data_IF_879956366427
#
_entry.id   IF_879956366427
#
_cell.length_a   1.000
_cell.length_b   1.000
_cell.length_c   1.000
_cell.angle_alpha   90.00
_cell.angle_beta   90.00
_cell.angle_gamma   90.00
#
_symmetry.space_group_name_H-M   'P 1'
#
loop_
_entity.id
_entity.type
_entity.pdbx_description
1 polymer ?
#
# COMPACT_ATOMS: atom_id res chain seq x y z
N UNK A 1 9.91 2.30 8.22
CA UNK A 1 9.32 1.85 6.75
C UNK A 1 8.96 0.04 7.30
N UNK A 2 10.27 -0.07 7.46
CA UNK A 2 10.79 -1.93 7.53
C UNK A 2 9.34 -1.96 8.57
N UNK A 3 9.72 -1.46 10.14
CA UNK A 3 9.08 -1.99 11.11
C UNK A 3 7.57 -1.75 10.98
N UNK A 4 7.13 -0.55 10.13
CA UNK A 4 5.66 -0.29 9.79
C UNK A 4 5.02 -1.45 9.30
N UNK A 5 5.77 -2.00 8.10
CA UNK A 5 4.85 -3.18 7.37
C UNK A 5 5.42 -4.39 8.08
N UNK A 6 6.37 -4.76 8.74
CA UNK A 6 6.19 -5.77 10.23
C UNK A 6 5.05 -5.82 10.83
N UNK A 7 4.31 -4.66 11.78
CA UNK A 7 3.43 -4.48 12.35
C UNK A 7 2.00 -5.00 11.73
N UNK A 8 1.66 -4.42 10.46
CA UNK A 8 0.76 -4.89 9.74
C UNK A 8 0.40 -6.83 9.80
N UNK A 9 1.50 -7.29 9.88
CA UNK A 9 1.31 -8.26 9.48
C UNK A 9 0.31 -9.62 10.12
N UNK A 10 0.54 -9.13 11.33
CA UNK A 10 -0.46 -9.65 12.70
C UNK A 10 -2.03 -9.50 12.79
N UNK A 11 -2.58 -8.53 12.58
CA UNK A 11 -3.90 -8.58 12.20
C UNK A 11 -4.49 -9.24 11.55
N UNK A 12 -3.16 -9.54 10.04
CA UNK A 12 -3.84 -10.23 8.77
C UNK A 12 -3.23 -11.44 8.69
N UNK A 13 -3.08 -12.28 9.74
CA UNK A 13 -2.50 -13.53 9.33
C UNK A 13 -3.09 -14.43 8.74
N UNK A 14 -2.52 -15.46 8.06
CA UNK A 14 -3.70 -16.32 7.25
C UNK A 14 -3.90 -17.26 8.30
N UNK A 15 -4.83 -18.09 7.86
CA UNK A 15 -5.45 -18.14 6.58
C UNK A 15 -6.42 -17.05 6.50
N UNK A 16 -7.20 -16.37 7.72
CA UNK A 16 -8.18 -15.65 7.35
C UNK A 16 -8.22 -14.12 7.17
N UNK A 17 -7.20 -13.40 7.11
CA UNK A 17 -6.39 -12.54 6.82
C UNK A 17 -7.41 -11.44 7.69
N UNK A 18 -7.89 -11.80 8.90
CA UNK A 18 -8.83 -10.78 9.97
C UNK A 18 -10.19 -10.79 9.19
N UNK A 19 -10.60 -11.46 8.13
CA UNK A 19 -12.12 -11.92 7.81
C UNK A 19 -12.68 -12.54 8.21
N UNK A 20 -14.05 -12.04 8.21
CA UNK A 20 -15.00 -13.28 8.97
C UNK A 20 -14.48 -15.00 8.19
N UNK A 21 -15.61 -15.77 8.48
CA UNK A 21 -14.97 -17.76 8.08
C UNK A 21 -15.82 -17.75 6.81
N UNK A 22 -17.04 -16.47 6.46
CA UNK A 22 -17.06 -16.84 4.76
C UNK A 22 -17.25 -15.58 4.21
N UNK A 23 -15.88 -15.10 4.38
CA UNK A 23 -15.06 -13.78 3.68
C UNK A 23 -15.99 -12.58 3.71
N UNK A 24 -16.91 -12.42 4.06
CA UNK A 24 -18.04 -11.40 4.12
C UNK A 24 -17.39 -10.13 4.15
N UNK A 25 -17.35 -9.16 2.92
CA UNK A 25 -17.55 -7.88 2.70
C UNK A 25 -18.38 -6.63 3.36
N UNK A 26 -17.74 -6.10 4.13
CA UNK A 26 -18.32 -4.39 4.00
C UNK A 26 -18.88 -3.64 3.04
N UNK A 27 -20.72 -3.67 3.51
CA UNK A 27 -21.63 -3.26 2.31
C UNK A 27 -21.46 -1.83 2.90
N UNK A 28 -22.82 -1.22 1.94
CA UNK A 28 -24.03 -0.20 2.05
C UNK A 28 -25.37 -0.39 2.48
N UNK A 29 -26.18 -0.60 3.04
CA UNK A 29 -27.35 -0.76 3.19
C UNK A 29 -28.02 0.23 2.63
N UNK A 30 -29.15 0.32 2.59
CA UNK A 30 -30.14 1.26 1.80
C UNK A 30 -30.84 2.38 2.24
N UNK A 31 -29.89 2.94 3.45
CA UNK A 31 -29.96 3.80 3.95
C UNK A 31 -28.27 4.73 3.80
N UNK A 32 -27.80 4.02 3.18
CA UNK A 32 -26.26 3.95 2.80
C UNK A 32 -25.22 4.20 3.90
N UNK A 33 -25.83 3.82 4.88
CA UNK A 33 -24.65 3.53 6.19
C UNK A 33 -23.85 1.82 5.91
N UNK A 34 -22.80 1.76 6.46
CA UNK A 34 -21.83 0.89 6.34
C UNK A 34 -22.56 -0.57 7.44
N UNK A 35 -22.60 -1.41 6.60
CA UNK A 35 -22.62 -2.68 7.55
C UNK A 35 -21.65 -3.28 7.93
N UNK A 36 -20.73 -3.07 9.01
CA UNK A 36 -19.15 -3.51 8.94
C UNK A 36 -19.02 -5.10 8.85
N UNK A 37 -18.06 -5.18 8.41
CA UNK A 37 -17.56 -6.68 9.03
C UNK A 37 -15.98 -6.83 9.82
N UNK A 38 -15.33 -7.50 9.34
CA UNK A 38 -13.68 -7.28 10.28
C UNK A 38 -12.64 -7.65 9.17
N UNK A 39 -11.50 -7.07 9.80
CA UNK A 39 -10.21 -7.11 9.24
C UNK A 39 -9.76 -7.07 7.72
N UNK A 40 -9.15 -7.70 6.66
CA UNK A 40 -8.76 -7.11 5.31
C UNK A 40 -10.13 -6.98 4.49
N UNK A 41 -10.97 -7.53 4.60
CA UNK A 41 -12.80 -7.77 3.99
C UNK A 41 -13.56 -6.36 4.59
N UNK A 42 -13.24 -6.16 5.75
CA UNK A 42 -13.85 -4.94 6.32
C UNK A 42 -13.27 -3.62 5.16
N UNK A 43 -12.10 -3.99 5.53
CA UNK A 43 -11.28 -2.39 4.52
C UNK A 43 -11.57 -2.34 2.66
N UNK A 44 -11.26 -3.49 2.74
CA UNK A 44 -11.73 -3.81 1.20
C UNK A 44 -13.20 -3.57 0.71
N UNK A 45 -14.26 -3.87 1.50
CA UNK A 45 -15.62 -3.79 1.28
C UNK A 45 -15.54 -1.65 1.88
N UNK A 46 -15.28 -1.54 2.49
CA UNK A 46 -15.33 0.07 2.62
C UNK A 46 -14.69 0.94 1.40
N UNK A 47 -13.69 0.33 0.90
CA UNK A 47 -12.89 1.41 -0.22
C UNK A 47 -13.63 1.11 -1.40
N UNK A 48 -14.54 -0.16 -1.89
CA UNK A 48 -15.80 -0.40 -2.33
C UNK A 48 -16.94 0.78 -2.72
N UNK A 49 -17.54 0.71 -1.31
CA UNK A 49 -18.39 1.84 -0.98
C UNK A 49 -18.21 2.93 -1.31
N UNK A 50 -17.50 3.51 -0.75
CA UNK A 50 -16.68 5.14 -0.73
C UNK A 50 -16.24 4.88 -2.22
N UNK A 51 -16.01 3.95 -3.29
CA UNK A 51 -15.76 4.05 -4.52
C UNK A 51 -16.31 5.08 -5.43
N UNK A 52 -17.60 5.14 -5.43
CA UNK A 52 -18.84 5.83 -6.17
C UNK A 52 -19.15 7.21 -5.47
N UNK A 53 -19.05 7.72 -4.22
CA UNK A 53 -19.09 8.79 -3.43
C UNK A 53 -17.81 9.75 -3.95
N UNK A 54 -18.33 11.61 -3.66
CA UNK A 54 -17.07 12.30 -3.62
C UNK A 54 -15.71 12.12 -2.97
N UNK A 55 -14.95 12.70 -3.29
CA UNK A 55 -13.62 12.03 -2.50
C UNK A 55 -12.59 13.26 -2.89
N UNK A 56 -12.91 14.45 -2.01
CA UNK A 56 -11.98 15.60 -1.64
C UNK A 56 -10.72 14.94 -1.13
N UNK A 57 -9.76 15.57 -1.73
CA UNK A 57 -8.46 14.76 -1.16
C UNK A 57 -7.19 16.23 -1.50
N UNK A 58 -6.24 16.24 -0.26
CA UNK A 58 -5.75 17.30 -0.24
C UNK A 58 -6.32 18.70 0.20
N UNK A 59 -7.84 18.73 1.19
CA UNK A 59 -8.89 19.45 1.40
C UNK A 59 -7.97 20.80 2.20
N UNK A 60 -7.41 21.94 1.56
CA UNK A 60 -7.49 22.87 2.34
C UNK A 60 -7.76 24.06 2.17
N UNK A 61 -8.55 24.12 3.92
CA UNK A 61 -9.38 25.74 3.92
C UNK A 61 -7.94 26.84 4.67
N UNK A 62 -8.18 27.92 3.53
CA UNK A 62 -7.21 28.46 3.53
C UNK A 62 -7.27 29.90 4.78
N UNK A 63 -8.63 30.16 4.74
CA UNK A 63 -8.77 31.50 5.34
C UNK A 63 -10.15 30.95 6.88
N UNK A 64 -9.81 29.55 7.48
CA UNK A 64 -10.37 29.58 8.26
C UNK A 64 -12.10 29.62 8.64
N UNK A 65 -12.54 30.26 7.62
CA UNK A 65 -14.20 31.27 7.24
C UNK A 65 -14.58 30.00 6.73
N UNK A 66 -15.58 30.44 5.54
CA UNK A 66 -16.74 30.36 4.66
C UNK A 66 -15.95 30.03 3.41
N UNK A 67 -14.93 30.38 3.08
CA UNK A 67 -14.54 30.46 1.65
C UNK A 67 -14.49 29.01 1.09
N UNK A 68 -14.22 28.90 0.00
CA UNK A 68 -14.45 28.00 -0.89
C UNK A 68 -13.05 27.01 -0.63
N UNK A 69 -12.96 25.94 -0.24
CA UNK A 69 -11.95 24.63 0.07
C UNK A 69 -11.07 24.12 -1.30
N UNK A 70 -10.06 24.13 -0.88
CA UNK A 70 -9.07 23.66 -2.06
C UNK A 70 -9.20 22.16 -2.02
N UNK A 71 -9.40 21.94 -3.28
CA UNK A 71 -9.41 20.02 -3.05
C UNK A 71 -8.76 19.22 -4.17
N UNK A 72 -8.36 18.51 -4.25
CA UNK A 72 -8.26 17.82 -5.42
C UNK A 72 -9.34 16.35 -5.45
N UNK A 73 -9.38 15.77 -6.68
CA UNK A 73 -10.76 15.53 -6.57
C UNK A 73 -9.70 13.75 -6.92
N UNK A 74 -10.23 12.92 -5.90
CA UNK A 74 -9.68 11.35 -6.45
C UNK A 74 -10.81 10.88 -6.35
N UNK A 75 -11.86 10.96 -7.14
CA UNK A 75 -13.20 10.20 -7.45
C UNK A 75 -12.60 9.13 -8.65
N UNK A 76 -12.14 10.19 -9.64
CA UNK A 76 -12.14 8.72 -10.86
C UNK A 76 -11.04 7.73 -10.51
N UNK A 77 -10.10 7.96 -10.04
CA UNK A 77 -9.14 6.84 -9.49
C UNK A 77 -9.49 6.04 -8.07
N UNK A 78 -10.38 6.76 -7.27
CA UNK A 78 -11.58 5.62 -6.67
C UNK A 78 -12.37 5.17 -7.35
N UNK A 79 -12.58 5.31 -8.45
CA UNK A 79 -13.94 4.53 -9.00
C UNK A 79 -13.23 3.46 -9.56
N UNK A 80 -11.93 3.47 -10.46
CA UNK A 80 -10.74 2.60 -11.14
C UNK A 80 -10.35 1.53 -9.84
N UNK A 81 -10.16 2.23 -9.12
CA UNK A 81 -9.51 1.19 -7.68
C UNK A 81 -11.17 0.33 -7.65
N UNK A 82 -12.54 0.77 -7.53
CA UNK A 82 -13.41 -0.08 -6.94
C UNK A 82 -13.69 -1.18 -7.64
N UNK A 83 -13.69 -0.34 -8.89
CA UNK A 83 -14.59 -1.70 -9.66
C UNK A 83 -12.81 -2.99 -10.10
N UNK A 84 -11.86 -1.94 -9.47
CA UNK A 84 -10.95 -3.30 -9.89
C UNK A 84 -10.95 -4.08 -8.55
N UNK A 85 -11.39 -3.69 -7.15
CA UNK A 85 -11.49 -4.45 -6.37
C UNK A 85 -12.84 -5.42 -5.86
N UNK A 86 -14.04 -5.01 -6.70
CA UNK A 86 -15.50 -5.99 -6.94
C UNK A 86 -15.34 -6.68 -7.83
N UNK A 87 -14.37 -6.54 -8.87
CA UNK A 87 -14.74 -7.42 -9.93
C UNK A 87 -13.17 -8.56 -10.08
N UNK A 88 -12.11 -8.33 -9.46
CA UNK A 88 -11.01 -8.79 -9.08
C UNK A 88 -10.34 -9.12 -8.19
N UNK A 89 -10.52 -8.38 -6.56
CA UNK A 89 -10.20 -8.43 -5.83
C UNK A 89 -10.92 -9.61 -4.98
N UNK A 90 -12.60 -9.06 -4.75
CA UNK A 90 -13.19 -10.12 -3.71
C UNK A 90 -13.30 -11.14 -4.47
N UNK A 91 -13.77 -11.80 -5.57
CA UNK A 91 -14.06 -12.56 -6.13
C UNK A 91 -12.42 -13.86 -5.67
N UNK A 92 -11.93 -13.16 -5.58
CA UNK A 92 -9.91 -13.94 -5.61
C UNK A 92 -9.64 -13.55 -4.37
N UNK A 93 -10.14 -13.39 -3.04
CA UNK A 93 -9.57 -12.86 -2.01
C UNK A 93 -8.57 -13.57 -1.32
N UNK A 94 -8.59 -14.66 -1.03
CA UNK A 94 -8.12 -15.59 -0.32
C UNK A 94 -6.45 -15.52 -1.22
N UNK A 95 -6.44 -15.54 -2.47
CA UNK A 95 -5.07 -15.55 -3.45
C UNK A 95 -4.52 -14.20 -3.02
N UNK A 96 -5.50 -12.88 -2.64
CA UNK A 96 -4.75 -11.77 -2.73
C UNK A 96 -4.66 -11.70 -1.52
N UNK A 97 -5.13 -12.28 -0.40
CA UNK A 97 -4.84 -11.82 1.10
C UNK A 97 -3.32 -12.22 1.31
N UNK A 98 -2.89 -13.64 0.51
CA UNK A 98 -1.69 -14.18 0.37
C UNK A 98 -0.52 -13.25 -0.55
N UNK A 99 -1.24 -12.91 -1.05
CA UNK A 99 -0.50 -11.92 -1.77
C UNK A 99 -0.30 -10.55 -0.90
N UNK A 100 -0.91 -9.75 -0.91
CA UNK A 100 -0.96 -8.75 0.14
C UNK A 100 -0.27 -8.81 1.30
N UNK A 101 -0.37 -9.71 2.27
CA UNK A 101 0.32 -10.33 3.42
C UNK A 101 1.69 -10.84 3.05
N UNK A 102 2.14 -11.45 1.96
CA UNK A 102 3.19 -11.70 1.12
C UNK A 102 3.94 -10.60 1.23
N UNK A 103 3.84 -9.95 -0.15
CA UNK A 103 4.10 -8.14 -0.15
C UNK A 103 4.58 -7.45 1.08
N UNK A 104 3.61 -7.25 1.89
CA UNK A 104 4.38 -6.79 3.31
C UNK A 104 5.46 -8.01 4.06
N UNK A 105 4.99 -8.86 4.06
CA UNK A 105 6.31 -9.42 5.15
C UNK A 105 7.65 -9.41 3.86
N UNK A 106 7.41 -9.63 2.59
CA UNK A 106 8.74 -9.26 1.80
C UNK A 106 9.20 -7.63 1.61
N UNK A 107 8.78 -6.56 1.87
CA UNK A 107 9.00 -5.39 2.13
C UNK A 107 9.66 -5.41 3.73
N UNK A 108 9.00 -5.82 4.56
CA UNK A 108 9.89 -6.19 5.76
C UNK A 108 10.93 -6.62 6.01
N UNK A 109 11.10 -7.97 5.38
CA UNK A 109 12.60 -8.37 5.34
C UNK A 109 13.53 -7.59 4.66
N UNK A 110 13.05 -7.38 3.41
CA UNK A 110 14.25 -6.06 2.29
C UNK A 110 14.81 -5.27 2.70
N UNK A 111 13.58 -4.93 3.31
CA UNK A 111 14.07 -3.34 4.29
C UNK A 111 14.58 -3.22 5.73
N UNK A 112 14.15 -4.21 5.85
CA UNK A 112 15.04 -4.25 7.86
C UNK A 112 16.18 -4.98 7.31
N UNK A 113 16.81 -5.80 6.37
CA UNK A 113 18.22 -6.70 6.16
C UNK A 113 18.70 -5.60 5.34
N UNK A 114 18.16 -4.49 4.82
CA UNK A 114 18.36 -3.60 3.48
C UNK A 114 19.09 -4.70 2.21
N UNK A 115 18.48 -5.84 1.98
CA UNK A 115 18.84 -6.50 1.00
C UNK A 115 17.68 -5.76 -0.28
N UNK A 116 17.88 -5.64 -1.82
CA UNK A 116 17.45 -5.18 -3.06
C UNK A 116 16.02 -3.76 -2.32
N UNK A 117 16.72 -2.89 -1.28
CA UNK A 117 16.39 -2.02 -0.87
C UNK A 117 15.12 -0.98 -1.60
N UNK A 118 15.64 -1.21 -3.33
CA UNK A 118 15.13 -0.45 -4.24
C UNK A 118 13.77 -1.21 -4.09
N UNK A 119 13.91 -2.67 -4.68
CA UNK A 119 12.57 -3.66 -4.96
C UNK A 119 11.83 -3.14 -3.97
N UNK A 120 12.04 -3.76 -1.71
CA UNK A 120 11.54 -3.13 -0.98
C UNK A 120 10.60 -2.02 -1.13
N UNK A 121 11.13 -0.57 -1.93
CA UNK A 121 10.73 0.40 -1.94
C UNK A 121 10.13 0.50 -2.78
N UNK A 122 10.03 0.00 -4.01
CA UNK A 122 9.09 -0.36 -5.06
C UNK A 122 7.56 -0.84 -4.60
N UNK A 123 7.84 -2.13 -3.92
CA UNK A 123 6.63 -2.53 -3.75
C UNK A 123 6.06 -1.84 -2.68
N UNK A 124 6.44 -1.24 -1.53
CA UNK A 124 5.96 -0.60 -0.62
C UNK A 124 5.18 0.69 -1.21
N UNK A 125 6.04 1.36 -2.38
CA UNK A 125 5.26 2.44 -2.76
C UNK A 125 4.02 1.92 -3.72
N UNK A 126 4.04 0.75 -4.57
CA UNK A 126 2.90 0.20 -5.17
C UNK A 126 1.81 0.28 -4.14
N UNK A 127 1.87 -0.49 -3.04
CA UNK A 127 0.78 -0.67 -2.05
C UNK A 127 0.35 0.50 -0.97
N UNK A 128 1.46 1.44 -0.73
CA UNK A 128 1.37 2.43 -0.53
C UNK A 128 0.13 3.45 -0.67
N UNK A 129 0.44 3.41 -2.42
CA UNK A 129 0.01 4.21 -3.46
C UNK A 129 -1.70 3.70 -3.49
N UNK A 130 -1.63 2.62 -3.57
CA UNK A 130 -3.21 1.41 -3.62
C UNK A 130 -3.69 2.14 -2.05
N UNK A 131 -3.45 1.85 -1.42
CA UNK A 131 -4.32 2.44 0.11
C UNK A 131 -4.49 3.64 -0.20
N UNK A 132 -3.65 4.58 -0.13
CA UNK A 132 -3.55 6.39 -0.73
C UNK A 132 -5.30 6.40 -1.48
N UNK A 133 -5.17 6.08 -2.26
CA UNK A 133 -5.98 6.13 -3.22
C UNK A 133 -7.66 5.47 -2.93
N UNK A 134 -7.38 4.12 -2.21
CA UNK A 134 -8.59 3.42 -1.47
C UNK A 134 -9.04 4.24 -0.63
N UNK A 135 -8.33 4.89 0.91
CA UNK A 135 -8.58 4.98 2.26
C UNK A 135 -8.25 6.36 2.07
N UNK A 136 -7.81 7.16 1.36
CA UNK A 136 -7.14 9.06 1.92
C UNK A 136 -8.89 9.34 1.88
N UNK A 137 -8.81 10.55 2.98
CA UNK A 137 -10.43 10.94 2.44
C UNK A 137 -11.70 10.35 2.80
N UNK A 138 -11.46 9.21 3.55
CA UNK A 138 -13.32 8.35 4.04
C UNK A 138 -13.45 9.07 5.35
N UNK A 139 -14.96 9.34 5.28
CA UNK A 139 -15.17 10.11 6.54
C UNK A 139 -15.28 9.58 7.40
N UNK A 140 -16.03 8.20 7.38
CA UNK A 140 -16.15 7.22 8.15
C UNK A 140 -16.11 6.14 7.15
N UNK A 141 -15.44 4.76 8.34
CA UNK A 141 -14.68 5.14 9.52
C UNK A 141 -13.68 6.46 9.27
N UNK A 142 -13.66 7.05 10.03
CA UNK A 142 -12.49 8.36 9.74
C UNK A 142 -11.08 7.58 10.24
N UNK A 143 -11.28 7.55 9.09
CA UNK A 143 -9.08 7.56 8.64
C UNK A 143 -8.42 8.33 8.52
N UNK A 144 -7.03 8.89 9.31
CA UNK A 144 -6.56 9.82 9.15
C UNK A 144 -5.68 9.84 7.82
N UNK A 145 -6.29 10.54 6.41
CA UNK A 145 -5.81 10.54 5.11
C UNK A 145 -4.28 10.61 5.16
N UNK A 146 -3.46 11.44 6.42
CA UNK A 146 -2.09 11.81 5.91
C UNK A 146 -1.05 10.42 6.54
N UNK A 147 -1.91 9.39 7.29
CA UNK A 147 -1.14 8.56 7.39
C UNK A 147 -0.93 7.50 5.97
N UNK A 148 -1.31 7.47 4.95
CA UNK A 148 -1.42 7.05 3.90
C UNK A 148 -0.61 8.40 2.73
N UNK A 149 -1.06 9.53 2.61
CA UNK A 149 0.03 10.06 2.32
C UNK A 149 1.10 10.34 2.52
N UNK A 150 1.84 9.88 3.79
CA UNK A 150 3.14 10.13 4.12
C UNK A 150 3.72 8.71 3.85
N UNK A 151 3.11 7.50 3.99
CA UNK A 151 3.80 6.38 3.71
C UNK A 151 4.12 6.40 2.22
N UNK A 152 3.22 7.14 0.91
CA UNK A 152 3.90 7.33 -0.11
C UNK A 152 5.60 7.85 -0.21
N UNK A 153 5.58 9.08 -0.12
CA UNK A 153 6.76 9.40 -0.05
C UNK A 153 8.01 8.75 1.01
N UNK A 154 7.59 7.98 1.88
CA UNK A 154 8.75 7.97 2.61
C UNK A 154 8.83 6.45 2.17
N UNK A 155 7.76 5.70 0.90
CA UNK A 155 8.24 4.44 0.30
C UNK A 155 9.13 5.22 -0.93
N UNK A 156 8.90 5.91 -1.76
CA UNK A 156 9.29 6.85 -2.91
C UNK A 156 10.48 7.42 -2.23
N UNK A 157 11.13 7.84 -0.98
CA UNK A 157 12.93 8.24 -0.77
C UNK A 157 13.58 6.79 -0.57
N UNK A 158 12.71 5.60 0.56
CA UNK A 158 13.52 4.08 0.52
C UNK A 158 14.02 3.61 -1.72
N UNK A 159 12.60 3.50 -2.29
CA UNK A 159 13.13 3.52 -3.62
C UNK A 159 14.16 4.15 -3.95
N UNK A 160 14.13 5.61 -4.31
CA UNK A 160 14.76 6.73 -4.80
C UNK A 160 16.82 6.63 -4.55
N UNK A 161 16.67 6.55 -2.74
CA UNK A 161 18.34 6.37 -2.55
C UNK A 161 18.83 5.02 -1.99
N UNK A 162 17.72 3.76 -1.87
CA UNK A 162 18.74 2.64 -1.33
C UNK A 162 19.02 2.49 -0.28
N UNK A 163 18.11 2.62 1.07
CA UNK A 163 19.33 2.76 2.07
C UNK A 163 20.00 1.65 2.41
N UNK A 164 19.79 0.59 1.81
CA UNK A 164 20.94 -0.83 1.77
C UNK A 164 22.15 -0.84 1.31
N UNK A 165 22.16 0.54 -0.08
CA UNK A 165 23.67 0.38 -0.29
C UNK A 165 24.24 1.28 1.22
N UNK A 166 24.33 1.88 2.11
CA UNK A 166 24.74 2.59 3.45
C UNK A 166 24.70 1.86 4.53
N UNK A 167 23.35 1.10 5.06
CA UNK A 167 23.35 0.11 6.45
C UNK A 167 22.81 -1.19 6.06
N UNK A 168 22.61 -1.94 4.94
CA UNK A 168 22.06 -2.96 4.67
C UNK A 168 22.78 -3.62 4.25
N UNK A 169 22.90 -5.08 4.08
CA UNK A 169 23.20 -6.32 3.20
C UNK A 169 23.68 -5.85 1.55
N UNK A 170 23.08 -4.77 1.03
CA UNK A 170 23.50 -4.09 -0.24
C UNK A 170 24.49 -3.59 -0.30
N UNK A 171 25.12 -2.69 0.61
CA UNK A 171 26.27 -2.43 0.64
C UNK A 171 27.86 -3.40 0.33
N UNK A 172 27.49 -4.87 1.11
CA UNK A 172 28.13 -5.70 0.45
C UNK A 172 28.04 -6.72 -0.54
N UNK A 173 26.99 -6.87 -1.33
CA UNK A 173 26.51 -7.52 -2.40
C UNK A 173 27.24 -6.32 -3.37
N UNK A 174 27.34 -5.06 -3.75
CA UNK A 174 27.53 -4.29 -4.54
C UNK A 174 28.61 -4.41 -5.02
N UNK A 175 29.99 -4.34 -4.57
CA UNK A 175 31.23 -4.79 -5.19
C UNK A 175 31.06 -5.73 -5.54
N UNK A 176 30.42 -7.11 -5.32
CA UNK A 176 30.93 -7.87 -5.60
C UNK A 176 29.46 -8.37 -7.08
N UNK A 177 28.49 -8.34 -6.88
CA UNK A 177 27.81 -7.45 -8.39
C UNK A 177 28.44 -6.59 -9.49
N UNK A 178 29.16 -5.66 -9.01
CA UNK A 178 29.99 -5.02 -10.13
C UNK A 178 31.16 -5.48 -10.90
N UNK A 179 31.76 -6.13 -9.61
CA UNK A 179 32.80 -7.40 -10.63
C UNK A 179 32.02 -7.93 -11.76
N UNK A 180 31.40 -8.91 -11.12
CA UNK A 180 30.73 -9.90 -11.70
C UNK A 180 29.83 -8.94 -13.12
N UNK A 181 29.22 -8.28 -12.97
CA UNK A 181 28.66 -7.63 -14.02
C UNK A 181 29.64 -7.23 -15.36
N UNK A 182 30.55 -6.42 -14.66
CA UNK A 182 31.79 -6.44 -15.50
C UNK A 182 32.36 -7.39 -16.45
N UNK A 183 32.62 -8.82 -15.54
CA UNK A 183 32.62 -10.18 -16.45
C UNK A 183 31.43 -10.34 -17.57
N UNK A 184 30.86 -9.54 -17.63
CA UNK A 184 29.81 -9.31 -18.71
C UNK A 184 28.27 -10.88 -18.24
N UNK A 185 28.09 -10.59 -16.64
CA UNK A 185 27.02 -11.31 -16.15
C UNK A 185 25.91 -10.62 -16.17
N UNK A 186 25.09 -11.35 -17.27
CA UNK A 186 23.47 -10.50 -17.13
C UNK A 186 22.93 -9.99 -15.90
N UNK A 187 22.72 -11.36 -15.57
CA UNK A 187 21.73 -11.35 -13.50
C UNK A 187 22.26 -10.30 -13.13
N UNK A 188 23.96 -10.77 -12.60
CA UNK A 188 24.65 -9.39 -12.07
C UNK A 188 24.16 -7.99 -12.19
N UNK A 189 24.35 -7.78 -13.77
CA UNK A 189 23.92 -6.28 -14.23
C UNK A 189 22.66 -6.43 -13.58
N UNK A 190 21.29 -6.64 -13.63
CA UNK A 190 19.70 -6.49 -13.26
C UNK A 190 19.82 -6.71 -11.86
N UNK A 191 20.51 -7.40 -10.55
CA UNK A 191 20.83 -7.05 -9.76
C UNK A 191 21.45 -5.86 -9.14
N UNK A 192 22.15 -5.37 -9.76
CA UNK A 192 22.88 -3.87 -9.66
C UNK A 192 21.35 -2.64 -9.42
N UNK A 193 20.59 -3.00 -10.38
CA UNK A 193 18.98 -1.89 -10.61
C UNK A 193 18.84 -2.08 -9.08
N UNK A 194 18.57 -3.31 -8.65
CA UNK A 194 17.61 -3.27 -7.42
C UNK A 194 18.52 -2.85 -6.26
N UNK A 195 19.73 -2.81 -6.21
CA UNK A 195 20.61 -2.77 -5.00
C UNK A 195 20.75 -1.79 -5.20
#
# INVERSE_FOLDING_TARGET
LAYLFFTQLWWKLPPTFGCPEDFAFTKANAEGRLERTSGLCDWIGVEVVYSSRPRPFFTANLDNKDAPELSIDLAPLARLNGAFLENVVQPNIRWFGYLIWGSEALIAFLLFFGLFSRLGGLIALAMSAQLMIGLAGIPDPYEWEWGYNMLVPVSLVAFAFAPGRVLGIDALLRPRLLAAAARGNRAARALLVLT
#
